data_IF_354885231736
#
_entry.id   IF_354885231736
#
_cell.length_a   1.000
_cell.length_b   1.000
_cell.length_c   1.000
_cell.angle_alpha   90.00
_cell.angle_beta   90.00
_cell.angle_gamma   90.00
#
_symmetry.space_group_name_H-M   'P 1'
#
loop_
_entity.id
_entity.type
_entity.pdbx_description
1 polymer ?
#
# COMPACT_ATOMS: atom_id res chain seq x y z
N UNK A 1 -10.99 5.68 3.28
CA UNK A 1 -10.30 7.40 3.21
C UNK A 1 -11.15 8.49 2.72
N UNK A 2 -12.02 8.28 1.91
CA UNK A 2 -12.87 9.71 1.73
C UNK A 2 -13.52 10.29 2.45
N UNK A 3 -14.40 9.44 3.48
CA UNK A 3 -15.18 9.79 4.38
C UNK A 3 -14.20 10.37 5.50
N UNK A 4 -12.91 10.22 5.78
CA UNK A 4 -12.30 10.24 6.92
C UNK A 4 -11.45 12.07 6.46
N UNK A 5 -11.89 12.30 4.95
CA UNK A 5 -10.92 13.40 4.46
C UNK A 5 -12.01 14.58 4.13
N UNK A 6 -13.36 13.96 4.03
CA UNK A 6 -14.85 14.94 4.09
C UNK A 6 -14.77 15.36 5.77
N UNK A 7 -14.70 14.69 6.44
CA UNK A 7 -14.48 14.36 8.22
C UNK A 7 -14.10 16.18 8.54
N UNK A 8 -12.76 16.04 7.50
CA UNK A 8 -11.65 17.00 8.14
C UNK A 8 -12.19 18.13 6.97
N UNK A 9 -13.11 18.39 6.49
CA UNK A 9 -13.43 19.54 5.75
C UNK A 9 -13.66 19.66 4.48
N UNK A 10 -12.67 18.58 3.88
CA UNK A 10 -12.87 18.85 2.63
C UNK A 10 -13.87 18.40 1.89
N UNK A 11 -14.50 18.82 0.93
CA UNK A 11 -15.42 19.19 -0.29
C UNK A 11 -15.14 17.76 -0.78
N UNK A 12 -16.51 17.16 -0.95
CA UNK A 12 -16.45 15.71 -1.86
C UNK A 12 -15.43 15.86 -2.84
N UNK A 13 -15.96 16.40 -3.34
CA UNK A 13 -14.98 16.15 -5.04
C UNK A 13 -13.00 16.13 -4.94
N UNK A 14 -12.47 17.26 -4.06
CA UNK A 14 -11.55 17.45 -3.68
C UNK A 14 -11.07 15.88 -3.03
N UNK A 15 -12.31 15.31 -2.14
CA UNK A 15 -11.42 14.17 -1.57
C UNK A 15 -11.14 13.48 -1.99
N UNK A 16 -12.27 13.07 -3.50
CA UNK A 16 -11.90 12.04 -3.86
C UNK A 16 -10.53 11.98 -5.09
N UNK A 17 -10.68 13.49 -5.49
CA UNK A 17 -9.20 13.87 -6.30
C UNK A 17 -8.07 13.75 -5.40
N UNK A 18 -7.54 13.67 -4.01
CA UNK A 18 -6.71 13.47 -3.28
C UNK A 18 -6.15 12.18 -3.19
N UNK A 19 -7.52 11.22 -2.94
CA UNK A 19 -7.59 9.39 -2.63
C UNK A 19 -7.31 8.74 -4.25
N UNK A 20 -7.68 9.40 -5.14
CA UNK A 20 -7.59 9.41 -6.63
C UNK A 20 -5.59 9.53 -6.99
N UNK A 21 -5.34 10.80 -6.58
CA UNK A 21 -4.00 10.87 -6.50
C UNK A 21 -3.15 10.02 -6.10
N UNK A 22 -3.43 9.66 -4.74
CA UNK A 22 -2.51 9.21 -3.87
C UNK A 22 -2.74 7.83 -3.92
N UNK A 23 -3.83 6.94 -4.65
CA UNK A 23 -3.54 5.59 -4.81
C UNK A 23 -2.92 5.61 -6.31
N UNK A 24 -2.88 6.24 -7.39
CA UNK A 24 -2.35 6.36 -8.61
C UNK A 24 -0.74 6.54 -8.07
N UNK A 25 -0.54 7.24 -7.05
CA UNK A 25 0.90 6.96 -6.43
C UNK A 25 1.29 6.27 -6.08
N UNK A 26 0.61 4.73 -5.54
CA UNK A 26 1.00 3.57 -4.81
C UNK A 26 1.86 2.24 -6.24
N UNK A 27 1.42 3.05 -7.45
CA UNK A 27 2.34 1.95 -8.61
C UNK A 27 3.60 2.37 -8.68
N UNK A 28 3.81 3.68 -8.77
CA UNK A 28 5.23 4.34 -8.48
C UNK A 28 6.02 4.05 -7.42
N UNK A 29 5.33 3.65 -5.77
CA UNK A 29 6.38 3.74 -5.13
C UNK A 29 6.94 2.07 -4.48
N UNK A 30 8.42 2.20 -4.76
CA UNK A 30 8.97 0.55 -3.88
C UNK A 30 8.54 0.55 -2.59
N UNK A 31 8.71 -0.57 -2.14
CA UNK A 31 9.12 -2.03 -3.11
C UNK A 31 7.85 -2.63 -4.16
N UNK A 32 6.77 -2.02 -3.90
CA UNK A 32 5.45 -2.63 -4.25
C UNK A 32 4.78 -2.07 -5.63
N UNK A 33 6.17 -1.73 -6.63
CA UNK A 33 5.70 -0.85 -7.65
C UNK A 33 4.85 -1.86 -8.92
N UNK A 34 3.78 -1.12 -9.51
CA UNK A 34 3.09 -1.37 -10.71
C UNK A 34 3.50 -2.66 -12.00
N UNK A 35 3.16 -3.24 -12.39
CA UNK A 35 3.48 -3.74 -13.67
C UNK A 35 4.84 -3.05 -14.49
N UNK A 36 4.43 -1.67 -14.19
CA UNK A 36 5.46 -0.90 -15.39
C UNK A 36 6.94 -1.08 -14.98
N UNK A 37 7.34 -1.58 -13.75
CA UNK A 37 8.60 -1.74 -12.68
C UNK A 37 9.08 -3.43 -13.50
N UNK A 38 8.09 -4.19 -14.03
CA UNK A 38 8.23 -5.73 -14.40
C UNK A 38 8.80 -5.63 -16.06
N UNK A 39 8.04 -4.74 -16.74
CA UNK A 39 7.91 -3.89 -18.66
C UNK A 39 9.58 -3.41 -18.21
N UNK A 40 10.00 -2.70 -17.56
CA UNK A 40 11.24 -2.24 -17.17
C UNK A 40 12.62 -3.22 -17.11
N UNK A 41 12.26 -4.38 -16.56
CA UNK A 41 13.19 -5.58 -16.47
C UNK A 41 13.40 -5.94 -17.98
N UNK A 42 12.49 -5.98 -18.92
CA UNK A 42 12.65 -6.42 -19.91
C UNK A 42 13.48 -5.58 -20.88
N UNK A 43 12.48 -4.43 -20.86
CA UNK A 43 13.18 -3.45 -22.00
C UNK A 43 14.90 -2.73 -21.72
N UNK A 44 14.61 -2.85 -20.44
CA UNK A 44 16.00 -1.69 -20.30
C UNK A 44 17.48 -2.87 -20.70
N UNK A 45 18.19 -2.18 -21.24
CA UNK A 45 19.67 -2.58 -21.47
C UNK A 45 20.75 -1.32 -21.22
N UNK A 46 21.31 -2.15 -20.41
CA UNK A 46 21.94 -3.59 -20.39
C UNK A 46 20.66 -4.00 -19.21
N UNK A 47 20.79 -5.25 -19.09
CA UNK A 47 19.92 -5.78 -18.39
C UNK A 47 20.28 -5.40 -16.82
N UNK A 48 19.28 -4.95 -16.12
CA UNK A 48 19.61 -4.08 -14.60
C UNK A 48 18.38 -5.35 -13.97
N UNK A 49 18.87 -5.22 -12.37
CA UNK A 49 18.02 -5.61 -11.42
C UNK A 49 17.05 -5.27 -11.09
N UNK A 50 16.04 -5.67 -10.18
CA UNK A 50 14.77 -5.37 -9.65
C UNK A 50 14.95 -3.99 -8.33
N UNK A 51 16.11 -4.12 -7.50
CA UNK A 51 16.36 -3.10 -6.78
C UNK A 51 17.46 -2.18 -7.28
N UNK A 52 17.77 -1.99 -9.00
CA UNK A 52 18.19 -0.87 -9.12
C UNK A 52 16.99 -0.29 -10.08
N UNK A 53 16.21 -0.40 -10.60
CA UNK A 53 14.74 0.06 -10.82
C UNK A 53 14.34 0.69 -9.42
N UNK A 54 14.43 -0.34 -8.86
CA UNK A 54 13.64 0.14 -7.21
C UNK A 54 14.48 1.38 -6.25
N UNK A 55 16.01 1.51 -6.71
CA UNK A 55 16.54 2.82 -6.33
C UNK A 55 16.20 4.22 -7.40
N UNK A 56 16.29 3.71 -8.35
CA UNK A 56 15.93 4.78 -9.23
C UNK A 56 14.46 5.31 -9.53
N UNK A 57 13.86 4.37 -9.18
CA UNK A 57 12.68 5.23 -8.73
C UNK A 57 11.83 5.75 -7.70
N UNK A 58 12.94 5.81 -6.60
CA UNK A 58 12.36 6.44 -5.38
C UNK A 58 12.53 7.98 -5.42
N UNK A 59 13.42 8.41 -5.81
CA UNK A 59 13.50 9.76 -6.25
C UNK A 59 12.03 10.58 -7.29
N UNK A 60 11.37 9.52 -7.88
CA UNK A 60 10.35 10.16 -8.80
C UNK A 60 9.15 10.02 -7.37
N UNK A 61 9.38 8.83 -6.60
CA UNK A 61 7.97 8.63 -5.74
C UNK A 61 8.03 9.90 -4.58
N UNK A 62 9.19 10.08 -3.96
CA UNK A 62 9.28 11.33 -3.11
C UNK A 62 8.74 12.23 -3.93
N UNK A 63 9.24 12.92 -5.00
CA UNK A 63 8.93 13.74 -5.27
C UNK A 63 7.77 14.50 -5.34
N UNK A 64 6.94 12.92 -6.30
CA UNK A 64 5.22 12.69 -6.12
C UNK A 64 4.52 12.88 -5.23
N UNK A 65 4.76 12.37 -3.79
CA UNK A 65 4.13 12.86 -3.01
C UNK A 65 4.80 13.65 -1.79
N UNK A 66 5.87 14.22 -2.19
CA UNK A 66 5.96 15.35 -1.64
C UNK A 66 5.41 16.75 -2.36
N UNK A 67 4.96 17.01 -3.64
CA UNK A 67 4.00 17.63 -4.42
C UNK A 67 2.84 17.41 -4.09
N UNK A 68 1.75 16.21 -4.30
CA UNK A 68 0.73 15.63 -3.27
C UNK A 68 0.38 16.32 -2.13
N UNK A 69 1.04 15.83 -1.27
CA UNK A 69 1.41 16.63 -0.01
C UNK A 69 1.40 18.45 0.45
N UNK A 70 2.17 19.13 -0.48
CA UNK A 70 2.38 20.53 -0.78
C UNK A 70 1.03 21.08 -1.22
N UNK A 71 0.34 20.13 -2.49
CA UNK A 71 -0.30 20.83 -3.17
C UNK A 71 -1.85 20.66 -1.60
N UNK A 72 -1.79 19.16 -1.23
CA UNK A 72 -3.00 19.19 0.07
C UNK A 72 -2.74 20.46 1.08
N UNK A 73 -1.29 20.53 1.72
CA UNK A 73 -1.39 21.29 2.35
C UNK A 73 -2.05 23.18 1.93
N UNK A 74 -1.50 23.45 1.16
CA UNK A 74 -1.91 24.81 0.42
C UNK A 74 -3.60 25.36 0.02
N UNK A 75 -3.80 23.67 -0.13
CA UNK A 75 -5.59 23.79 -0.40
C UNK A 75 -6.35 24.09 0.88
N UNK A 76 -5.52 22.92 1.92
CA UNK A 76 -6.15 23.22 3.31
C UNK A 76 -6.10 24.70 3.68
N UNK A 77 -4.69 25.51 3.80
CA UNK A 77 -4.39 26.84 4.31
C UNK A 77 -4.98 27.43 4.01
N UNK A 78 -5.65 27.28 1.89
CA UNK A 78 -6.63 28.51 1.14
C UNK A 78 -7.97 28.42 1.73
N UNK A 79 -8.68 27.23 1.54
CA UNK A 79 -9.88 27.11 2.04
C UNK A 79 -10.08 26.93 3.50
N UNK A 80 -9.43 27.29 4.76
CA UNK A 80 -9.51 27.71 6.39
C UNK A 80 -10.32 25.86 6.40
N UNK A 81 -10.02 24.73 6.15
CA UNK A 81 -10.49 23.86 6.69
C UNK A 81 -10.63 23.39 7.78
N UNK A 82 -12.11 23.73 8.11
CA UNK A 82 -12.61 23.69 9.56
C UNK A 82 -12.22 22.48 10.49
N UNK A 83 -10.97 22.11 11.01
CA UNK A 83 -10.87 20.86 11.21
C UNK A 83 -12.10 21.07 12.59
N UNK A 84 -13.50 20.60 12.03
CA UNK A 84 -14.31 19.71 13.10
C UNK A 84 -13.50 19.17 13.98
N UNK A 85 -13.47 18.72 14.95
CA UNK A 85 -12.73 17.76 15.76
C UNK A 85 -13.60 16.50 15.53
N UNK A 86 -12.85 15.53 14.67
CA UNK A 86 -13.33 14.47 13.81
C UNK A 86 -13.85 14.09 15.27
N UNK A 87 -15.08 13.59 15.12
CA UNK A 87 -15.21 12.30 16.24
C UNK A 87 -14.75 11.26 15.96
N UNK A 88 -13.50 11.28 17.16
CA UNK A 88 -12.30 10.63 16.98
C UNK A 88 -13.00 9.06 16.94
N UNK A 89 -12.87 8.19 15.58
CA UNK A 89 -12.77 6.67 15.48
C UNK A 89 -11.76 6.61 16.84
N UNK A 90 -12.40 6.01 18.23
CA UNK A 90 -10.82 5.75 18.76
C UNK A 90 -9.97 5.24 18.52
N UNK A 91 -9.02 5.64 18.34
CA UNK A 91 -7.58 4.59 18.09
C UNK A 91 -6.92 3.84 19.08
N UNK A 92 -8.46 3.26 20.35
CA UNK A 92 -8.01 2.74 21.84
C UNK A 92 -8.23 1.24 21.02
N UNK A 93 -8.44 1.33 19.61
CA UNK A 93 -9.16 -0.52 19.14
C UNK A 93 -7.30 -1.10 18.51
N UNK A 94 -6.67 -0.53 18.06
CA UNK A 94 -5.64 -0.69 17.35
C UNK A 94 -4.65 -1.44 18.19
N UNK A 95 -4.69 -2.89 18.38
CA UNK A 95 -3.97 -3.76 19.33
C UNK A 95 -2.67 -3.77 18.74
N UNK A 96 -1.77 -3.75 19.41
CA UNK A 96 -0.24 -3.61 19.27
C UNK A 96 0.18 -4.37 18.74
N UNK A 97 -0.18 -5.68 19.08
CA UNK A 97 0.03 -7.02 17.79
C UNK A 97 -0.38 -6.61 16.64
N UNK A 98 -1.38 -6.38 16.57
CA UNK A 98 -1.69 -6.21 14.53
C UNK A 98 -0.71 -5.47 13.87
N UNK A 99 -0.43 -3.82 14.88
CA UNK A 99 0.44 -2.76 14.41
C UNK A 99 1.83 -3.76 13.93
N UNK A 100 2.16 -4.59 15.52
CA UNK A 100 3.46 -5.41 14.94
C UNK A 100 3.53 -6.16 13.91
N UNK A 101 2.67 -7.14 14.26
CA UNK A 101 2.53 -7.77 12.28
C UNK A 101 2.23 -7.13 11.39
N UNK A 102 1.91 -6.22 11.14
CA UNK A 102 2.04 -5.45 9.88
C UNK A 102 3.49 -5.19 9.62
N UNK A 103 3.97 -4.26 10.58
CA UNK A 103 5.69 -3.99 10.77
C UNK A 103 6.14 -5.29 10.27
N UNK A 104 6.05 -6.03 10.62
CA UNK A 104 6.75 -7.69 10.42
C UNK A 104 6.82 -7.92 9.20
N UNK A 105 5.36 -7.90 8.34
CA UNK A 105 4.95 -8.32 7.03
C UNK A 105 5.89 -7.02 6.06
N UNK A 106 6.02 -5.84 6.84
CA UNK A 106 6.55 -4.61 5.38
C UNK A 106 8.11 -4.87 5.43
N UNK A 107 8.23 -4.96 6.76
CA UNK A 107 10.03 -5.18 6.67
C UNK A 107 10.40 -6.21 6.23
N UNK A 108 9.60 -7.51 6.38
CA UNK A 108 10.44 -8.70 5.92
C UNK A 108 10.03 -8.70 4.30
N UNK A 109 9.23 -8.13 3.77
CA UNK A 109 9.06 -8.15 2.58
C UNK A 109 10.85 -7.39 1.59
N UNK A 110 10.51 -6.16 2.38
CA UNK A 110 11.54 -4.81 2.12
C UNK A 110 13.16 -6.13 2.12
N UNK A 111 13.61 -6.46 3.27
CA UNK A 111 14.49 -7.69 3.95
C UNK A 111 15.16 -8.32 2.51
N UNK A 112 13.71 -9.29 1.91
CA UNK A 112 13.73 -10.05 0.92
C UNK A 112 14.30 -9.31 -0.45
N UNK A 113 14.08 -8.47 -0.87
CA UNK A 113 14.11 -7.45 -2.00
C UNK A 113 15.46 -7.22 -1.79
N UNK A 114 15.90 -6.55 -0.75
CA UNK A 114 17.56 -6.28 -0.47
C UNK A 114 18.50 -7.37 -0.65
N UNK A 115 18.09 -8.56 0.01
CA UNK A 115 18.75 -10.22 -0.30
C UNK A 115 19.26 -10.19 -1.69
N UNK A 116 18.21 -9.67 -2.51
CA UNK A 116 18.26 -9.89 -4.13
C UNK A 116 17.13 -11.16 -4.39
N UNK A 117 15.65 -11.27 -3.60
CA UNK A 117 15.26 -12.37 -4.40
C UNK A 117 13.84 -11.09 -5.16
N UNK A 118 13.34 -12.47 -6.10
CA UNK A 118 12.23 -11.93 -6.90
C UNK A 118 11.21 -11.23 -6.39
N UNK A 119 10.45 -10.06 -6.39
CA UNK A 119 9.49 -9.74 -6.24
C UNK A 119 8.09 -10.69 -5.16
N UNK A 120 7.98 -12.19 -6.52
CA UNK A 120 7.24 -12.61 -6.24
C UNK A 120 7.65 -13.44 -5.32
N UNK A 121 8.54 -14.02 -5.07
CA UNK A 121 9.45 -14.67 -4.09
C UNK A 121 9.75 -14.06 -3.22
N UNK A 122 9.94 -13.00 -3.07
CA UNK A 122 9.51 -11.95 -1.53
C UNK A 122 8.64 -11.80 -1.01
N UNK A 123 7.62 -11.23 -1.66
CA UNK A 123 5.73 -11.41 -1.02
C UNK A 123 5.78 -13.22 -0.74
N UNK A 124 5.35 -14.19 -1.62
CA UNK A 124 5.38 -14.99 -0.89
C UNK A 124 6.09 -15.35 0.16
N UNK A 125 7.41 -15.49 0.43
CA UNK A 125 7.75 -15.91 1.48
C UNK A 125 7.22 -14.61 3.11
N UNK A 126 7.56 -13.75 2.63
CA UNK A 126 6.94 -12.75 3.84
C UNK A 126 5.57 -12.97 4.14
N UNK A 127 4.19 -13.25 3.10
CA UNK A 127 3.06 -13.96 3.40
C UNK A 127 3.32 -15.80 4.15
N UNK A 128 3.76 -16.43 4.21
CA UNK A 128 4.56 -17.66 4.49
C UNK A 128 4.81 -17.36 6.37
N UNK A 129 5.75 -16.30 6.46
CA UNK A 129 6.55 -15.82 7.58
C UNK A 129 5.06 -15.25 8.30
N UNK A 130 3.94 -14.28 7.81
CA UNK A 130 3.28 -14.08 8.57
C UNK A 130 2.33 -14.94 9.01
N UNK A 131 1.95 -16.18 7.71
CA UNK A 131 1.19 -16.74 8.00
C UNK A 131 2.13 -17.86 10.31
N UNK A 132 3.28 -18.30 9.84
CA UNK A 132 4.12 -18.42 11.17
C UNK A 132 3.24 -18.01 12.35
N UNK A 133 4.22 -16.62 12.20
CA UNK A 133 4.01 -15.93 13.32
C UNK A 133 2.44 -15.86 14.05
N UNK A 134 1.67 -15.30 12.86
CA UNK A 134 0.23 -15.21 13.33
C UNK A 134 -0.45 -16.79 14.18
N UNK A 135 0.32 -18.02 13.49
CA UNK A 135 -0.08 -18.74 14.72
C UNK A 135 0.35 -19.09 16.26
N UNK A 136 1.39 -18.56 15.92
CA UNK A 136 2.14 -18.45 17.36
C UNK A 136 1.70 -17.07 18.48
N UNK A 137 0.86 -15.84 17.89
CA UNK A 137 -0.03 -15.10 18.82
C UNK A 137 -1.07 -16.02 19.04
N UNK A 138 -1.39 -15.92 20.40
CA UNK A 138 -2.79 -16.28 20.76
C UNK A 138 -3.98 -14.79 20.29
N UNK A 139 -3.58 -14.17 20.33
CA UNK A 139 -4.60 -13.12 20.10
C UNK A 139 -5.08 -12.74 18.50
N UNK A 140 -4.21 -13.24 17.54
CA UNK A 140 -4.23 -13.42 16.34
C UNK A 140 -3.78 -14.63 15.17
N UNK A 141 -4.63 -15.53 15.97
CA UNK A 141 -4.51 -16.54 16.08
C UNK A 141 -5.85 -16.85 14.46
N UNK A 142 -5.27 -16.93 13.18
CA UNK A 142 -5.58 -17.17 12.07
C UNK A 142 -6.46 -18.53 12.19
N UNK A 143 -7.87 -18.88 12.17
CA UNK A 143 -8.65 -20.12 12.31
C UNK A 143 -8.61 -20.24 10.42
N UNK A 144 -8.23 -22.11 10.81
CA UNK A 144 -8.65 -22.39 8.74
C UNK A 144 -9.51 -21.97 7.86
N UNK A 145 -10.51 -21.33 8.69
CA UNK A 145 -11.47 -21.19 7.98
C UNK A 145 -11.52 -19.93 7.35
N UNK A 146 -10.70 -18.96 7.97
CA UNK A 146 -10.16 -17.47 8.34
C UNK A 146 -9.25 -17.41 7.05
N UNK A 147 -8.20 -18.31 6.88
CA UNK A 147 -7.43 -18.60 6.09
C UNK A 147 -8.23 -18.91 4.63
N UNK A 148 -9.30 -19.65 4.35
CA UNK A 148 -9.94 -19.83 3.21
C UNK A 148 -10.82 -18.60 3.00
N UNK A 149 -11.29 -18.05 3.93
CA UNK A 149 -12.13 -16.87 3.62
C UNK A 149 -11.43 -15.95 3.04
N UNK A 150 -9.96 -15.47 3.61
CA UNK A 150 -9.09 -14.46 3.27
C UNK A 150 -8.60 -15.24 1.57
N UNK A 151 -8.60 -16.19 1.29
CA UNK A 151 -8.25 -16.49 0.13
C UNK A 151 -9.45 -16.24 -0.83
N UNK A 152 -10.34 -17.03 -0.44
CA UNK A 152 -12.03 -16.19 -1.57
C UNK A 152 -11.62 -15.01 -1.76
N UNK A 153 -11.81 -14.20 -0.72
CA UNK A 153 -11.99 -12.16 -1.07
C UNK A 153 -10.51 -11.77 -1.90
N UNK A 154 -9.12 -12.76 -1.67
CA UNK A 154 -8.36 -12.55 -2.44
C UNK A 154 -8.26 -12.58 -3.93
N UNK A 155 -9.17 -14.09 -4.12
CA UNK A 155 -9.33 -14.66 -5.62
C UNK A 155 -10.42 -13.70 -5.65
N UNK A 156 -11.63 -13.00 -5.55
CA UNK A 156 -12.68 -12.31 -5.62
C UNK A 156 -11.78 -10.65 -6.14
N UNK A 157 -10.85 -10.42 -5.31
CA UNK A 157 -10.41 -9.20 -5.90
C UNK A 157 -9.49 -8.95 -6.76
N UNK A 158 -8.97 -10.14 -7.36
CA UNK A 158 -7.88 -10.47 -7.91
C UNK A 158 -8.54 -10.49 -10.03
N UNK A 159 -9.97 -11.16 -9.47
CA UNK A 159 -11.25 -11.84 -10.39
C UNK A 159 -11.23 -10.10 -10.66
N UNK A 160 -12.04 -9.16 -10.12
CA UNK A 160 -12.09 -7.97 -10.20
C UNK A 160 -11.33 -6.89 -10.75
N UNK A 161 -9.92 -7.41 -10.46
CA UNK A 161 -8.46 -6.31 -10.91
C UNK A 161 -8.23 -6.86 -12.29
N UNK A 162 -8.25 -8.18 -12.86
CA UNK A 162 -8.04 -8.34 -13.84
C UNK A 162 -9.40 -8.14 -14.84
N UNK A 163 -10.39 -8.13 -14.65
CA UNK A 163 -11.95 -7.64 -15.32
C UNK A 163 -11.35 -6.29 -15.85
N UNK A 164 -11.10 -5.41 -14.65
CA UNK A 164 -10.96 -4.17 -14.80
C UNK A 164 -9.75 -3.72 -15.80
N UNK A 165 -8.57 -4.34 -15.51
CA UNK A 165 -7.57 -4.51 -16.69
C UNK A 165 -7.87 -5.11 -17.83
N UNK A 166 -8.68 -5.71 -18.61
CA UNK A 166 -8.86 -6.16 -19.54
C UNK A 166 -9.97 -5.64 -20.27
N UNK A 167 -10.87 -4.23 -19.81
CA UNK A 167 -11.20 -3.20 -20.41
C UNK A 167 -10.90 -2.14 -20.76
N UNK A 168 -9.34 -1.87 -20.66
CA UNK A 168 -8.72 -1.18 -21.38
C UNK A 168 -7.69 -1.23 -22.30
#
# INVERSE_FOLDING_TARGET
PIPMIQSSGFKPSTAAGIEAAASSGGALVPPIMGAGAYMMLGIVQPAVTYLQIVKAALIPAVLYYMSLLLVVHLHAKRFKTLVQEPDQPSFENFSKVQAGLFLTAFLSLILFLLVGYTPFRAVSLSLLLILIFSTFSLQTRISFNGVLNAMEKAAESGVSLIAAASCV
#
